data_IF_493125341161
#
_entry.id   IF_493125341161
#
_cell.length_a   1.000
_cell.length_b   1.000
_cell.length_c   1.000
_cell.angle_alpha   90.00
_cell.angle_beta   90.00
_cell.angle_gamma   90.00
#
_symmetry.space_group_name_H-M   'P 1'
#
loop_
_entity.id
_entity.type
_entity.pdbx_description
1 polymer ?
#
# COMPACT_ATOMS: atom_id res chain seq x y z
N UNK A 1 8.48 -47.16 21.54
CA UNK A 1 7.26 -48.10 21.84
C UNK A 1 6.12 -46.78 21.77
N UNK A 2 5.48 -46.36 20.45
CA UNK A 2 4.13 -45.10 20.68
C UNK A 2 3.37 -45.70 21.41
N UNK A 3 2.16 -44.41 21.66
CA UNK A 3 1.43 -43.41 20.23
C UNK A 3 1.32 -42.16 21.03
N UNK A 4 1.05 -41.06 20.50
CA UNK A 4 0.31 -40.55 19.59
C UNK A 4 -1.14 -40.19 19.48
N UNK A 5 -1.55 -39.29 20.13
CA UNK A 5 -3.41 -38.29 19.74
C UNK A 5 -2.77 -36.48 19.97
N UNK A 6 -3.22 -35.68 18.88
CA UNK A 6 -4.16 -35.63 17.98
C UNK A 6 -4.99 -34.52 18.17
N UNK A 7 -4.64 -33.26 17.83
CA UNK A 7 -5.17 -32.16 18.50
C UNK A 7 -5.31 -31.12 16.84
N UNK A 8 -6.13 -31.21 16.21
CA UNK A 8 -6.42 -30.82 15.16
C UNK A 8 -7.39 -29.46 15.19
N UNK A 9 -6.48 -28.39 14.76
CA UNK A 9 -7.25 -26.92 14.44
C UNK A 9 -7.11 -26.14 13.08
N UNK A 10 -7.78 -26.37 12.33
CA UNK A 10 -8.24 -25.94 11.39
C UNK A 10 -7.86 -24.51 10.41
N UNK A 11 -6.87 -25.05 9.15
CA UNK A 11 -7.55 -24.22 8.33
C UNK A 11 -8.03 -23.46 7.59
N UNK A 12 -8.07 -22.25 7.41
CA UNK A 12 -8.80 -21.34 6.77
C UNK A 12 -8.34 -21.15 5.49
N UNK A 13 -8.29 -21.84 4.05
CA UNK A 13 -8.12 -21.49 3.05
C UNK A 13 -8.89 -20.21 2.89
N UNK A 14 -8.14 -19.17 2.18
CA UNK A 14 -9.07 -18.20 1.58
C UNK A 14 -8.22 -17.39 0.27
N UNK A 15 -8.77 -17.24 -1.02
CA UNK A 15 -8.38 -17.41 -2.27
C UNK A 15 -7.80 -16.18 -2.35
N UNK A 16 -6.86 -16.09 -3.82
CA UNK A 16 -5.88 -15.23 -4.45
C UNK A 16 -7.18 -14.55 -5.13
N UNK A 17 -7.26 -12.97 -5.23
CA UNK A 17 -7.57 -12.16 -6.53
C UNK A 17 -6.46 -11.09 -6.77
N UNK A 18 -6.01 -10.67 -7.69
CA UNK A 18 -5.60 -9.94 -7.84
C UNK A 18 -6.24 -9.01 -8.57
N UNK A 19 -6.35 -7.53 -8.15
CA UNK A 19 -6.87 -6.11 -9.33
C UNK A 19 -5.99 -5.27 -8.68
N UNK A 20 -5.13 -4.85 -9.22
CA UNK A 20 -5.06 -3.92 -11.12
C UNK A 20 -5.82 -2.91 -10.94
N UNK A 21 -5.08 -1.76 -10.01
CA UNK A 21 -5.76 -0.10 -10.36
C UNK A 21 -4.82 0.42 -11.69
N UNK A 22 -5.43 0.21 -12.83
CA UNK A 22 -4.76 0.84 -14.20
C UNK A 22 -6.02 1.61 -14.64
N UNK A 23 -6.14 2.55 -14.23
CA UNK A 23 -6.52 3.76 -15.45
C UNK A 23 -6.22 5.22 -15.30
N UNK A 24 -5.04 5.47 -15.92
CA UNK A 24 -4.66 5.85 -17.08
C UNK A 24 -5.95 7.44 -17.18
N UNK A 25 -5.12 8.32 -16.71
CA UNK A 25 -4.81 9.70 -17.57
C UNK A 25 -5.47 9.63 -18.98
N UNK A 26 -6.39 11.22 -18.74
CA UNK A 26 -6.83 11.82 -19.64
C UNK A 26 -5.70 12.41 -20.48
N UNK A 27 -5.70 12.21 -21.91
CA UNK A 27 -5.12 12.90 -22.54
C UNK A 27 -5.27 12.60 -24.06
N UNK A 28 -6.10 13.83 -25.31
CA UNK A 28 -5.59 14.09 -26.62
C UNK A 28 -6.22 12.46 -27.47
N UNK A 29 -7.46 13.30 -28.41
CA UNK A 29 -7.03 13.98 -29.05
C UNK A 29 -6.59 13.71 -30.43
N UNK A 30 -6.91 13.30 -31.76
CA UNK A 30 -6.84 13.52 -33.12
C UNK A 30 -7.49 11.69 -33.95
N UNK A 31 -8.28 12.42 -34.90
CA UNK A 31 -8.71 12.11 -35.96
C UNK A 31 -7.62 11.96 -36.94
N UNK A 32 -7.66 11.04 -37.76
CA UNK A 32 -7.11 10.46 -39.29
C UNK A 32 -6.89 9.61 -39.48
N UNK A 33 -7.24 8.58 -40.41
CA UNK A 33 -8.26 9.11 -42.09
C UNK A 33 -7.64 7.65 -42.39
N UNK A 34 -8.23 7.34 -43.93
CA UNK A 34 -8.31 6.87 -44.57
C UNK A 34 -9.13 5.83 -44.96
N UNK A 35 -9.35 5.22 -46.23
CA UNK A 35 -10.43 4.24 -46.66
C UNK A 35 -9.27 3.06 -46.70
N UNK A 36 -10.73 1.69 -47.41
CA UNK A 36 -10.94 0.78 -47.90
C UNK A 36 -11.87 0.05 -48.12
N UNK A 37 -12.74 0.43 -49.21
CA UNK A 37 -14.13 -0.20 -49.46
C UNK A 37 -13.85 -1.43 -50.66
N UNK A 38 -13.98 -2.71 -49.84
CA UNK A 38 -14.34 -3.97 -50.79
C UNK A 38 -14.91 -4.97 -49.87
N UNK A 39 -15.94 -5.58 -50.71
CA UNK A 39 -16.54 -6.43 -50.79
C UNK A 39 -17.46 -7.46 -49.87
N UNK A 40 -18.51 -7.71 -50.88
CA UNK A 40 -20.36 -8.43 -50.36
C UNK A 40 -20.20 -9.52 -49.30
N UNK A 41 -20.48 -9.36 -48.19
CA UNK A 41 -21.94 -10.48 -48.04
C UNK A 41 -22.29 -10.16 -46.84
N UNK A 42 -23.64 -9.53 -47.34
CA UNK A 42 -24.83 -9.85 -45.82
C UNK A 42 -24.99 -11.14 -45.07
N UNK A 43 -24.42 -10.97 -44.04
CA UNK A 43 -25.12 -12.10 -43.01
C UNK A 43 -25.50 -11.32 -41.97
N UNK A 44 -26.68 -11.10 -41.45
CA UNK A 44 -27.18 -9.91 -40.33
C UNK A 44 -26.77 -10.64 -38.93
N UNK A 45 -25.97 -9.60 -38.30
CA UNK A 45 -25.54 -9.78 -37.14
C UNK A 45 -27.17 -9.85 -36.34
N UNK A 46 -27.16 -11.08 -35.90
CA UNK A 46 -28.17 -11.24 -34.57
C UNK A 46 -28.33 -9.70 -33.81
N UNK A 47 -29.62 -9.19 -33.06
CA UNK A 47 -29.56 -8.49 -32.50
C UNK A 47 -28.87 -8.41 -31.27
N UNK A 48 -28.05 -7.77 -30.91
CA UNK A 48 -27.42 -7.35 -29.62
C UNK A 48 -28.73 -7.57 -28.63
N UNK A 49 -28.75 -8.54 -27.83
CA UNK A 49 -29.88 -8.33 -26.72
C UNK A 49 -29.26 -6.92 -26.01
N UNK A 50 -30.06 -6.07 -26.28
CA UNK A 50 -30.29 -5.13 -25.57
C UNK A 50 -29.76 -5.23 -23.97
N UNK A 51 -28.98 -5.12 -22.85
CA UNK A 51 -28.76 -5.78 -21.70
C UNK A 51 -30.17 -4.47 -20.96
N UNK A 52 -30.54 -5.65 -20.17
CA UNK A 52 -32.19 -5.60 -19.95
C UNK A 52 -31.94 -4.74 -18.31
N UNK A 53 -32.26 -3.65 -18.49
CA UNK A 53 -31.99 -2.98 -17.46
C UNK A 53 -32.62 -3.20 -16.61
N UNK A 54 -32.55 -3.73 -15.13
CA UNK A 54 -33.41 -4.46 -14.19
C UNK A 54 -33.94 -3.46 -13.43
N UNK A 55 -35.20 -3.45 -13.95
CA UNK A 55 -36.09 -2.31 -13.26
C UNK A 55 -35.58 -2.21 -11.42
N UNK A 56 -35.43 -1.39 -11.14
CA UNK A 56 -34.92 -1.73 -9.74
C UNK A 56 -36.62 -1.15 -8.59
N UNK A 57 -36.68 -2.67 -8.36
CA UNK A 57 -38.30 -2.48 -7.59
C UNK A 57 -37.86 -1.80 -6.09
N UNK A 58 -38.14 -0.67 -6.03
CA UNK A 58 -38.38 0.47 -5.40
C UNK A 58 -39.91 0.30 -4.62
N UNK A 59 -39.60 -0.28 -3.33
CA UNK A 59 -40.70 -0.32 -2.59
C UNK A 59 -41.03 1.28 -2.09
N UNK A 60 -42.50 1.96 -2.33
CA UNK A 60 -42.90 3.30 -2.38
C UNK A 60 -43.24 3.62 -0.81
N UNK A 61 -42.75 2.72 0.13
CA UNK A 61 -42.28 3.16 1.51
C UNK A 61 -40.93 3.85 1.71
N UNK A 62 -40.39 3.40 0.56
CA UNK A 62 -38.68 4.52 1.17
C UNK A 62 -38.89 5.47 0.59
N UNK A 63 -38.45 6.58 1.27
CA UNK A 63 -38.23 7.78 0.48
C UNK A 63 -36.65 7.98 0.81
N UNK A 64 -35.99 8.79 -0.24
CA UNK A 64 -34.30 9.07 -0.20
C UNK A 64 -34.77 10.78 0.79
N UNK A 65 -33.97 10.38 2.37
CA UNK A 65 -34.16 11.13 3.09
C UNK A 65 -32.32 11.77 3.02
N UNK A 66 -32.08 12.83 1.89
CA UNK A 66 -30.41 13.64 1.92
C UNK A 66 -30.56 14.31 2.84
N UNK A 67 -29.26 14.09 3.82
CA UNK A 67 -29.22 15.37 5.04
C UNK A 67 -28.24 16.25 4.41
N UNK A 68 -28.48 17.74 4.87
CA UNK A 68 -27.73 18.81 4.02
C UNK A 68 -26.75 18.79 5.33
N UNK A 69 -25.30 18.95 5.40
CA UNK A 69 -24.12 19.37 5.67
C UNK A 69 -23.97 20.60 5.45
N UNK A 70 -24.52 21.30 4.90
CA UNK A 70 -23.85 23.21 4.85
C UNK A 70 -23.74 24.16 6.34
N UNK A 71 -23.30 24.86 6.49
CA UNK A 71 -23.21 25.59 7.43
C UNK A 71 -24.87 25.74 7.78
N UNK A 72 -24.95 25.77 9.17
CA UNK A 72 -26.04 26.59 10.14
C UNK A 72 -27.67 25.24 9.38
N UNK A 73 -26.95 23.87 9.06
CA UNK A 73 -28.14 23.30 8.33
C UNK A 73 -27.77 21.87 9.43
N UNK A 74 -27.97 20.42 9.18
CA UNK A 74 -27.85 19.26 9.49
C UNK A 74 -26.76 19.20 10.16
N UNK A 75 -26.93 18.30 11.20
CA UNK A 75 -25.53 18.12 11.95
C UNK A 75 -24.43 17.09 11.36
N UNK A 76 -23.15 17.90 11.52
CA UNK A 76 -22.14 17.65 10.05
C UNK A 76 -21.71 16.00 10.39
N UNK A 77 -21.43 15.47 9.13
CA UNK A 77 -20.60 13.86 9.96
C UNK A 77 -19.28 13.92 10.35
N UNK A 78 -18.69 12.88 11.02
CA UNK A 78 -17.38 12.59 12.03
C UNK A 78 -16.36 13.00 10.89
N UNK A 79 -15.37 14.04 10.81
CA UNK A 79 -14.83 14.07 9.80
C UNK A 79 -13.27 13.71 10.42
N UNK A 80 -12.11 13.64 9.80
CA UNK A 80 -11.44 13.71 10.43
C UNK A 80 -10.47 14.78 10.37
N UNK A 81 -10.08 14.54 12.08
CA UNK A 81 -9.64 15.92 13.09
C UNK A 81 -8.24 15.30 13.23
N UNK A 82 -7.41 14.83 12.76
CA UNK A 82 -6.23 14.55 12.87
C UNK A 82 -4.85 15.41 13.15
N UNK A 83 -5.23 17.04 11.83
CA UNK A 83 -4.79 18.17 11.86
C UNK A 83 -5.21 18.73 12.76
N UNK A 84 -6.48 19.11 13.31
CA UNK A 84 -6.57 19.64 14.64
C UNK A 84 -6.95 19.19 16.23
N UNK A 85 -6.53 18.26 16.28
CA UNK A 85 -5.99 17.45 17.82
C UNK A 85 -5.35 18.18 18.15
N UNK A 86 -5.33 18.38 19.05
CA UNK A 86 -4.35 18.76 20.84
C UNK A 86 -3.47 17.34 21.01
N UNK A 87 -2.46 17.33 19.70
CA UNK A 87 -1.33 16.35 20.25
C UNK A 87 -0.47 15.88 21.68
N UNK A 88 -0.26 14.93 22.07
CA UNK A 88 0.50 15.04 23.27
C UNK A 88 1.57 15.86 22.75
N UNK A 89 2.38 16.20 23.94
CA UNK A 89 3.69 17.27 23.94
C UNK A 89 4.46 16.57 23.65
N UNK A 90 5.19 15.79 23.90
CA UNK A 90 6.12 14.91 23.07
C UNK A 90 6.01 15.32 21.59
N UNK A 91 5.03 14.86 21.36
CA UNK A 91 4.83 15.22 19.48
C UNK A 91 4.80 16.04 18.94
N UNK A 92 4.31 17.49 19.66
CA UNK A 92 4.66 18.57 19.31
C UNK A 92 5.95 19.30 19.42
N UNK A 93 6.45 18.85 20.74
CA UNK A 93 7.83 19.21 20.69
C UNK A 93 8.61 18.56 19.77
N UNK A 94 8.70 17.62 19.09
CA UNK A 94 9.79 16.64 18.55
C UNK A 94 9.22 17.35 16.91
N UNK A 95 7.90 17.53 16.60
CA UNK A 95 7.47 18.13 15.02
C UNK A 95 7.66 19.81 15.24
N UNK A 96 8.56 20.03 16.11
CA UNK A 96 8.74 21.88 15.95
C UNK A 96 9.73 21.64 15.83
N UNK A 97 10.67 20.86 16.79
CA UNK A 97 12.33 20.53 16.62
C UNK A 97 12.49 20.55 15.01
N UNK A 98 11.52 19.40 14.64
CA UNK A 98 12.19 19.18 13.44
C UNK A 98 11.77 20.58 12.26
N UNK A 99 10.53 21.19 11.93
CA UNK A 99 10.41 22.48 11.79
C UNK A 99 11.90 23.71 11.60
N UNK A 100 12.12 23.36 13.28
CA UNK A 100 12.95 24.46 13.17
C UNK A 100 14.13 24.39 12.48
N UNK A 101 14.49 22.68 12.73
CA UNK A 101 16.16 22.54 12.21
C UNK A 101 16.05 22.58 10.35
N UNK A 102 14.41 22.55 9.53
CA UNK A 102 14.51 23.15 8.29
C UNK A 102 14.36 24.51 7.96
N UNK A 103 14.14 25.18 9.15
CA UNK A 103 13.97 26.89 8.67
C UNK A 103 15.47 27.53 9.11
N UNK A 104 16.09 27.47 9.90
CA UNK A 104 17.35 28.11 10.73
C UNK A 104 18.52 27.08 9.48
N UNK A 105 19.32 28.14 9.66
CA UNK A 105 20.26 28.03 8.52
C UNK A 105 21.28 26.93 9.37
N UNK A 106 21.35 25.68 8.66
CA UNK A 106 22.36 24.93 9.49
C UNK A 106 23.68 24.62 8.98
N UNK A 107 24.60 24.44 9.93
CA UNK A 107 26.04 24.37 9.46
C UNK A 107 26.61 23.07 8.72
N UNK A 108 27.20 23.21 7.32
CA UNK A 108 27.93 22.23 6.21
C UNK A 108 28.29 20.88 7.49
N UNK A 109 28.96 21.01 8.47
CA UNK A 109 29.38 20.33 8.90
C UNK A 109 28.19 18.62 9.38
N UNK A 110 26.82 19.92 9.66
CA UNK A 110 25.65 19.37 10.54
C UNK A 110 24.96 18.68 9.38
N UNK A 111 24.80 19.53 8.12
CA UNK A 111 24.25 19.18 6.92
C UNK A 111 24.29 18.13 5.99
N UNK A 112 25.89 17.72 5.87
CA UNK A 112 25.97 16.00 5.16
C UNK A 112 25.38 15.40 5.68
N UNK A 113 24.95 14.99 7.04
CA UNK A 113 24.87 13.97 7.50
C UNK A 113 22.64 13.73 7.02
N UNK A 114 22.04 15.30 6.55
CA UNK A 114 21.06 14.86 6.17
C UNK A 114 21.25 14.23 4.08
N UNK A 115 21.85 14.59 3.59
CA UNK A 115 22.27 14.00 2.52
C UNK A 115 23.23 12.91 2.31
N UNK A 116 21.72 11.51 2.50
CA UNK A 116 22.17 10.20 2.18
C UNK A 116 22.13 9.99 1.00
N UNK A 117 23.23 8.79 1.05
CA UNK A 117 23.42 7.86 0.06
C UNK A 117 21.81 7.09 -0.67
N UNK A 118 22.34 7.34 -2.44
CA UNK A 118 21.04 6.46 -2.91
C UNK A 118 20.32 5.38 -2.79
N UNK A 119 19.01 5.02 -2.83
CA UNK A 119 18.48 3.61 -2.47
C UNK A 119 18.99 2.26 -3.23
N UNK A 120 19.34 2.45 -4.69
CA UNK A 120 20.20 1.21 -5.39
C UNK A 120 21.15 0.72 -4.61
N UNK A 121 22.67 2.06 -4.24
CA UNK A 121 23.79 1.48 -4.07
C UNK A 121 23.62 1.31 -2.11
N UNK A 122 22.26 2.05 -1.75
CA UNK A 122 22.42 1.80 -0.16
C UNK A 122 21.81 -0.02 -0.16
N UNK A 123 21.18 -0.51 -1.12
CA UNK A 123 20.48 -1.83 -0.95
C UNK A 123 22.26 -2.31 -1.55
N UNK A 124 22.86 -2.47 -2.16
CA UNK A 124 23.81 -3.55 -2.44
C UNK A 124 24.91 -3.49 -1.35
N UNK A 125 25.23 -2.50 -0.77
CA UNK A 125 25.81 -2.19 0.73
C UNK A 125 25.83 -2.95 1.91
N UNK A 126 24.23 -2.86 2.25
CA UNK A 126 23.82 -3.19 3.22
C UNK A 126 23.69 -5.14 2.68
N UNK A 127 23.68 -5.59 1.89
CA UNK A 127 24.04 -7.10 1.41
C UNK A 127 24.83 -7.61 1.29
N UNK A 128 26.14 -6.75 1.17
CA UNK A 128 27.68 -6.88 1.42
C UNK A 128 28.02 -6.91 2.90
N UNK A 129 27.58 -5.98 3.60
CA UNK A 129 27.44 -5.98 4.90
C UNK A 129 26.92 -7.19 5.67
N UNK A 130 25.82 -7.27 5.36
CA UNK A 130 25.30 -8.86 5.87
C UNK A 130 25.92 -9.97 5.93
N UNK A 131 26.54 -10.05 4.48
CA UNK A 131 27.17 -11.47 4.60
C UNK A 131 28.68 -11.37 5.30
N UNK A 132 29.29 -10.31 5.49
CA UNK A 132 30.45 -10.02 6.52
C UNK A 132 29.92 -9.36 7.89
N UNK A 133 28.86 -10.05 8.48
CA UNK A 133 28.37 -9.88 9.67
C UNK A 133 28.98 -10.51 11.11
N UNK A 134 29.79 -9.48 11.98
CA UNK A 134 30.03 -10.11 13.11
C UNK A 134 29.35 -11.39 13.61
N UNK A 135 30.05 -12.20 14.30
CA UNK A 135 30.02 -13.51 14.85
C UNK A 135 28.89 -12.77 16.28
N UNK A 136 27.66 -13.70 16.18
CA UNK A 136 26.57 -12.99 17.28
C UNK A 136 27.45 -13.55 18.55
N UNK A 137 26.89 -13.54 20.23
CA UNK A 137 27.79 -14.29 21.35
C UNK A 137 27.07 -15.61 21.22
N UNK A 138 25.78 -15.77 20.78
CA UNK A 138 25.50 -17.78 20.40
C UNK A 138 26.22 -18.08 19.95
N UNK A 139 26.24 -18.12 18.64
CA UNK A 139 27.25 -18.43 17.45
C UNK A 139 29.18 -18.32 18.12
N UNK A 140 29.30 -17.24 18.53
CA UNK A 140 30.64 -17.32 19.60
C UNK A 140 30.85 -18.28 20.40
N UNK A 141 30.09 -18.94 21.30
CA UNK A 141 29.68 -19.56 22.30
C UNK A 141 29.95 -21.15 21.64
N UNK A 142 28.86 -21.34 20.80
CA UNK A 142 29.27 -22.54 20.00
C UNK A 142 30.49 -22.81 19.28
N UNK A 143 31.26 -21.42 18.59
CA UNK A 143 32.02 -21.83 18.10
C UNK A 143 33.31 -21.96 19.07
N UNK A 144 32.97 -21.42 20.63
CA UNK A 144 34.60 -21.67 21.17
C UNK A 144 34.35 -23.46 21.45
N UNK A 145 33.14 -23.87 21.61
CA UNK A 145 32.49 -24.95 22.27
C UNK A 145 33.18 -26.41 21.27
N UNK A 146 32.98 -25.86 19.81
CA UNK A 146 32.58 -26.78 19.04
C UNK A 146 34.25 -27.75 19.04
N UNK A 147 35.60 -27.01 18.97
CA UNK A 147 36.77 -27.22 19.13
C UNK A 147 36.87 -27.71 20.39
N UNK A 148 36.58 -27.53 21.18
CA UNK A 148 36.70 -28.66 22.33
C UNK A 148 35.78 -29.85 22.50
N UNK A 149 35.15 -30.44 21.41
CA UNK A 149 34.80 -31.40 21.72
C UNK A 149 34.80 -32.56 20.30
N UNK A 150 35.65 -31.47 19.44
CA UNK A 150 36.64 -32.11 18.49
C UNK A 150 37.31 -33.22 18.26
N UNK A 151 38.24 -33.43 19.57
CA UNK A 151 39.24 -34.20 19.91
C UNK A 151 39.19 -35.35 21.14
N UNK A 152 38.27 -36.18 20.15
CA UNK A 152 38.53 -37.78 21.06
C UNK A 152 38.50 -39.20 19.86
#
# INVERSE_FOLDING_TARGET
MSPVTGSTSATKKTTTTKTATTTKSSATGKTTGGALRKGKKKIAAAPLKSKAESKKITNPLYEKRAKNFGIGQDIQHKRDLTRFVKWPQYIRVQRQRSILLKRLKVPPPINQFTQALDKQTSTQLFKLLEKYRPETKKRKKTSFKTPCRRTS
#
